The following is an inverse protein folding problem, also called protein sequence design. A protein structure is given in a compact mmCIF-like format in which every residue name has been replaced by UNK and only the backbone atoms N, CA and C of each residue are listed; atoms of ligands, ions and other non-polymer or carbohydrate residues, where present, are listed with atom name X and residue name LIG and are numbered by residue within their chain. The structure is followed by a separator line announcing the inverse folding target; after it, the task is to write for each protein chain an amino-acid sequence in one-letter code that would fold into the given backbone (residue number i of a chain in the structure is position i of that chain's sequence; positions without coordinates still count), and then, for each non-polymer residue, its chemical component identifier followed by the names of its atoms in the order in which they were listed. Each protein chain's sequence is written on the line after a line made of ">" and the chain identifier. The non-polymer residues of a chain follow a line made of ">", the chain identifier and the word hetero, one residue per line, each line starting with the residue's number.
data_IF_006957062681
#
_entry.id   IF_006957062681
#
_cell.length_a   1.000
_cell.length_b   1.000
_cell.length_c   1.000
_cell.angle_alpha   90.00
_cell.angle_beta   90.00
_cell.angle_gamma   90.00
#
_symmetry.space_group_name_H-M   'P 1'
#
loop_
_entity.id
_entity.type
_entity.pdbx_description
1 polymer ?
#
# COMPACT_ATOMS: atom_id res chain seq x y z
N UNK A 1 9.61 2.34 -0.01
CA UNK A 1 10.40 1.83 1.63
C UNK A 1 9.20 2.18 2.43
N UNK A 2 8.90 1.12 2.86
CA UNK A 2 7.86 0.74 3.87
C UNK A 2 8.09 1.38 5.12
N UNK A 3 7.66 2.62 5.72
CA UNK A 3 8.57 3.47 6.72
C UNK A 3 8.65 2.72 7.49
N UNK A 4 7.70 2.17 8.29
CA UNK A 4 7.27 1.32 9.30
C UNK A 4 8.55 0.41 9.77
N UNK A 5 8.78 -0.41 8.72
CA UNK A 5 9.84 -1.56 8.84
C UNK A 5 11.07 -0.91 9.07
N UNK A 6 11.31 0.24 8.80
CA UNK A 6 12.53 0.98 8.97
C UNK A 6 12.84 1.55 10.72
N UNK A 7 13.54 0.55 11.39
CA UNK A 7 13.50 0.84 12.81
C UNK A 7 13.85 2.43 12.75
N UNK A 8 15.11 2.79 12.27
CA UNK A 8 15.78 4.08 12.08
C UNK A 8 15.10 4.73 11.65
N UNK A 9 14.04 5.05 10.72
CA UNK A 9 12.40 6.09 10.69
C UNK A 9 11.78 6.06 11.42
N UNK A 10 11.31 4.70 12.20
CA UNK A 10 10.39 4.69 12.84
C UNK A 10 10.76 5.42 14.73
N UNK A 11 11.77 5.54 14.81
CA UNK A 11 12.45 6.00 15.85
C UNK A 11 12.36 7.38 16.06
N UNK A 12 12.78 7.76 14.69
CA UNK A 12 12.82 9.80 14.48
C UNK A 12 11.28 9.86 14.37
N UNK A 13 9.80 9.09 14.32
CA UNK A 13 8.89 10.02 14.62
C UNK A 13 8.18 9.58 15.41
N UNK A 14 7.30 10.46 16.29
CA UNK A 14 6.47 10.17 17.76
C UNK A 14 5.38 9.99 17.96
N UNK A 15 4.92 10.21 16.38
CA UNK A 15 3.31 9.62 16.02
C UNK A 15 3.48 8.69 14.77
N UNK A 16 2.76 7.36 14.74
CA UNK A 16 2.55 6.97 13.69
C UNK A 16 1.48 6.94 13.03
N UNK A 17 1.11 6.80 11.80
CA UNK A 17 0.09 6.65 10.85
C UNK A 17 -0.15 5.55 9.96
N UNK A 18 -1.32 4.46 9.90
CA UNK A 18 -1.61 3.72 9.10
C UNK A 18 -2.22 3.47 8.47
N UNK A 19 -2.34 4.02 7.35
CA UNK A 19 -3.58 4.34 6.52
C UNK A 19 -4.27 2.72 6.06
N UNK A 20 -5.09 2.23 5.90
CA UNK A 20 -5.91 1.11 5.48
C UNK A 20 -6.78 1.27 4.33
N UNK A 21 -7.09 0.67 3.50
CA UNK A 21 -7.95 0.64 2.19
C UNK A 21 -8.46 -0.67 1.86
N UNK A 22 -10.07 -0.52 1.65
CA UNK A 22 -10.07 -1.65 1.05
C UNK A 22 -10.09 -1.80 -0.54
N UNK A 23 -9.54 -3.17 -0.56
CA UNK A 23 -9.07 -3.67 -2.09
C UNK A 23 -9.89 -3.61 -2.92
N UNK A 24 -11.28 -3.68 -2.86
CA UNK A 24 -12.06 -2.85 -4.54
C UNK A 24 -11.63 -1.47 -4.53
N UNK A 25 -11.11 -0.64 -3.78
CA UNK A 25 -11.14 0.85 -3.76
C UNK A 25 -9.50 0.72 -4.36
N UNK A 26 -8.48 0.18 -3.87
CA UNK A 26 -7.35 0.22 -4.06
C UNK A 26 -6.69 -0.59 -5.83
N UNK A 27 -7.92 -1.56 -5.74
CA UNK A 27 -7.97 -1.81 -7.42
C UNK A 27 -8.35 -1.01 -8.09
N UNK A 28 -9.33 -0.15 -8.05
CA UNK A 28 -10.22 0.73 -8.93
C UNK A 28 -9.20 1.99 -8.91
N UNK A 29 -8.77 2.31 -8.10
CA UNK A 29 -7.20 3.58 -8.08
C UNK A 29 -6.50 2.85 -9.40
N UNK A 30 -5.60 1.77 -8.62
CA UNK A 30 -4.49 1.11 -9.89
C UNK A 30 -4.94 0.94 -11.05
N UNK A 31 -6.50 0.53 -11.62
CA UNK A 31 -6.68 0.43 -12.97
C UNK A 31 -7.12 1.69 -13.66
N UNK A 32 -7.57 2.70 -12.52
CA UNK A 32 -7.82 3.96 -13.60
C UNK A 32 -5.74 4.87 -13.69
N UNK A 33 -5.61 4.65 -12.88
CA UNK A 33 -3.99 4.96 -12.79
C UNK A 33 -3.50 4.59 -14.51
N UNK A 34 -3.10 3.09 -14.15
CA UNK A 34 -2.71 2.84 -15.12
C UNK A 34 -3.37 2.70 -16.67
N UNK A 35 -4.44 2.43 -16.44
CA UNK A 35 -5.19 3.24 -17.49
C UNK A 35 -4.73 4.16 -18.47
N UNK A 36 -4.96 5.65 -17.82
CA UNK A 36 -4.65 6.97 -18.01
C UNK A 36 -3.01 6.97 -18.79
N UNK A 37 -2.11 6.23 -17.70
CA UNK A 37 -0.68 6.07 -18.38
C UNK A 37 -1.02 4.77 -19.56
N UNK A 38 -1.74 4.47 -20.64
CA UNK A 38 -1.86 3.39 -21.86
C UNK A 38 -1.55 2.44 -21.64
N UNK A 39 -1.81 1.45 -20.23
CA UNK A 39 -1.93 0.24 -20.18
C UNK A 39 -2.97 -0.58 -20.63
N UNK A 40 -3.15 -1.41 -20.43
CA UNK A 40 -4.12 -2.51 -21.21
C UNK A 40 -4.57 -2.85 -19.50
N UNK A 41 -5.59 -3.17 -19.41
CA UNK A 41 -6.45 -4.34 -18.24
C UNK A 41 -5.68 -5.21 -17.87
N UNK A 42 -5.25 -6.37 -19.19
CA UNK A 42 -4.42 -7.24 -18.61
C UNK A 42 -2.71 -7.31 -18.00
N UNK A 43 -2.57 -5.80 -18.60
CA UNK A 43 -1.18 -5.41 -17.45
C UNK A 43 -0.92 -4.98 -16.38
N UNK A 44 -2.26 -4.35 -16.21
CA UNK A 44 -3.04 -3.79 -14.75
C UNK A 44 -3.34 -4.74 -14.05
N UNK A 45 -4.23 -5.43 -14.36
CA UNK A 45 -3.94 -7.04 -13.38
C UNK A 45 -2.70 -7.66 -12.84
N UNK A 46 -1.84 -7.98 -13.98
CA UNK A 46 -0.63 -8.86 -13.70
C UNK A 46 0.47 -7.91 -12.49
N UNK A 47 0.57 -6.44 -12.62
CA UNK A 47 1.20 -5.52 -11.65
C UNK A 47 0.59 -5.67 -10.45
N UNK A 48 -0.83 -5.78 -10.27
CA UNK A 48 -1.54 -5.66 -9.66
C UNK A 48 -1.36 -7.00 -8.56
N UNK A 49 -1.20 -7.94 -8.81
CA UNK A 49 -1.35 -9.52 -8.29
C UNK A 49 -0.04 -9.67 -8.13
N UNK A 50 1.24 -9.14 -8.60
CA UNK A 50 2.76 -9.05 -8.08
C UNK A 50 2.85 -7.92 -7.07
N UNK A 51 1.92 -7.11 -7.39
CA UNK A 51 2.06 -5.92 -5.91
C UNK A 51 1.57 -6.61 -4.79
N UNK A 52 0.34 -7.51 -4.79
CA UNK A 52 -0.37 -7.85 -3.67
C UNK A 52 0.46 -8.56 -2.96
N UNK A 53 1.11 -9.90 -3.74
CA UNK A 53 1.96 -10.72 -2.94
C UNK A 53 3.10 -10.13 -2.45
N UNK A 54 3.78 -9.47 -3.16
CA UNK A 54 5.62 -8.87 -2.37
C UNK A 54 5.13 -7.22 -1.40
N UNK A 55 4.21 -6.05 -1.81
CA UNK A 55 4.61 -4.99 -1.84
C UNK A 55 2.95 -5.09 -0.53
N UNK A 56 1.71 -5.56 -0.47
CA UNK A 56 1.09 -5.20 0.52
C UNK A 56 1.05 -5.77 1.57
N UNK A 57 1.11 -6.82 1.15
CA UNK A 57 1.33 -8.37 2.60
C UNK A 57 2.74 -7.51 4.16
N UNK A 58 3.65 -6.56 3.35
CA UNK A 58 4.41 -6.25 4.00
C UNK A 58 4.36 -4.75 4.23
N UNK A 59 3.17 -4.09 4.14
CA UNK A 59 2.75 -2.89 4.34
C UNK A 59 2.00 -3.42 5.56
N UNK A 60 0.92 -4.77 4.96
CA UNK A 60 -0.26 -4.79 6.44
C UNK A 60 0.30 -5.19 7.54
N UNK A 61 1.71 -5.81 7.51
CA UNK A 61 2.72 -6.07 8.70
C UNK A 61 2.82 -5.23 9.66
N UNK A 62 3.15 -4.14 9.17
CA UNK A 62 3.20 -2.99 9.77
C UNK A 62 2.47 -1.73 10.16
N UNK A 63 1.04 -2.07 9.69
CA UNK A 63 -0.25 -1.83 10.96
C UNK A 63 0.27 -1.81 12.43
N UNK A 64 1.27 -2.80 12.75
CA UNK A 64 1.16 -3.28 14.33
C UNK A 64 2.44 -2.09 14.77
N UNK A 65 3.10 -1.47 13.81
CA UNK A 65 3.96 -0.29 14.28
C UNK A 65 3.43 0.90 14.65
N UNK A 66 2.02 0.97 13.92
CA UNK A 66 1.45 2.37 14.04
C UNK A 66 0.88 2.62 15.80
N UNK A 67 1.07 3.84 15.73
CA UNK A 67 -0.24 4.13 16.87
C UNK A 67 -1.28 4.49 16.43
N UNK A 68 -1.72 4.72 15.40
CA UNK A 68 -3.20 5.09 14.84
C UNK A 68 -3.22 4.16 13.63
N UNK A 69 -4.45 3.92 13.51
CA UNK A 69 -5.22 3.03 12.33
C UNK A 69 -6.15 3.87 11.64
N UNK A 70 -6.44 4.42 10.77
CA UNK A 70 -7.15 5.13 9.70
C UNK A 70 -8.02 4.34 8.33
N UNK A 71 -9.31 3.96 8.53
CA UNK A 71 -9.76 3.57 6.76
C UNK A 71 -9.86 4.06 6.38
N UNK A 72 -9.33 4.24 5.38
CA UNK A 72 -10.22 4.97 3.84
C UNK A 72 -10.79 4.00 2.88
#
# INVERSE_FOLDING_TARGET
>A
VVALSSEKLRNLYTHKVFVTTAEEKRLTRIKKYYQWRGKSESETQALYESRKIDEYKLIEKDSKLADQIISN
#
